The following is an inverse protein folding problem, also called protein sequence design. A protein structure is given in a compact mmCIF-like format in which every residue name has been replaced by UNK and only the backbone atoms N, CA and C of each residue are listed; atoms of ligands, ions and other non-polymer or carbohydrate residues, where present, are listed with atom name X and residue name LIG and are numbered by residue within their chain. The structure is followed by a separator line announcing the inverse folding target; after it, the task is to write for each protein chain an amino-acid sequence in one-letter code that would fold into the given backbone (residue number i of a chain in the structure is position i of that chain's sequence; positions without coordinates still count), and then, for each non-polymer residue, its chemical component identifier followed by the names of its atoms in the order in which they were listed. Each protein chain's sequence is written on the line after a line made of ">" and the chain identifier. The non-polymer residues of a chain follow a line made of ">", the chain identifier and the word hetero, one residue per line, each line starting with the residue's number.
data_IF_064413992814
#
_entry.id   IF_064413992814
#
_cell.length_a   1.000
_cell.length_b   1.000
_cell.length_c   1.000
_cell.angle_alpha   90.00
_cell.angle_beta   90.00
_cell.angle_gamma   90.00
#
_symmetry.space_group_name_H-M   'P 1'
#
loop_
_entity.id
_entity.type
_entity.pdbx_description
1 polymer ?
#
# COMPACT_ATOMS: atom_id res chain seq x y z
N UNK A 1 4.92 4.42 32.20
CA UNK A 1 4.19 3.65 31.33
C UNK A 1 4.19 2.13 31.26
N UNK A 2 3.62 1.29 31.19
CA UNK A 2 3.34 0.03 31.05
C UNK A 2 3.61 -1.06 29.53
N UNK A 3 4.36 -1.75 29.48
CA UNK A 3 4.37 -2.35 27.97
C UNK A 3 4.47 -3.63 28.15
N UNK A 4 4.07 -4.70 26.93
CA UNK A 4 3.75 -5.74 26.81
C UNK A 4 5.02 -6.35 25.74
N UNK A 5 5.50 -7.66 25.90
CA UNK A 5 6.25 -8.47 25.13
C UNK A 5 5.62 -9.02 23.56
N UNK A 6 5.39 -8.78 23.02
CA UNK A 6 4.28 -9.09 21.97
C UNK A 6 5.11 -9.56 20.75
N UNK A 7 4.71 -10.87 19.52
CA UNK A 7 4.72 -11.41 18.63
C UNK A 7 4.51 -10.76 17.69
N UNK A 8 4.75 -9.85 16.78
CA UNK A 8 3.89 -8.79 15.67
C UNK A 8 4.34 -9.73 14.43
N UNK A 9 3.43 -9.71 13.54
CA UNK A 9 3.67 -9.97 12.47
C UNK A 9 3.40 -8.87 11.18
N UNK A 10 3.56 -8.65 10.09
CA UNK A 10 3.60 -8.21 8.83
C UNK A 10 2.01 -8.77 8.42
N UNK A 11 1.02 -7.78 7.31
CA UNK A 11 -0.32 -8.67 6.79
C UNK A 11 0.30 -9.52 6.12
N UNK A 12 1.44 -9.88 5.22
CA UNK A 12 1.83 -10.44 4.49
C UNK A 12 2.26 -12.35 5.51
N UNK A 13 2.13 -11.91 6.49
CA UNK A 13 2.84 -12.88 7.60
C UNK A 13 4.63 -14.23 6.88
N UNK A 14 5.17 -12.92 6.11
CA UNK A 14 6.38 -13.57 5.97
C UNK A 14 7.67 -12.76 6.60
N UNK A 15 6.87 -11.90 7.59
CA UNK A 15 8.05 -11.32 8.86
C UNK A 15 7.70 -11.59 10.05
N UNK A 16 8.02 -12.10 11.45
CA UNK A 16 7.30 -12.28 12.58
C UNK A 16 8.62 -11.85 13.38
N UNK A 17 8.47 -10.50 14.17
CA UNK A 17 9.76 -10.39 14.99
C UNK A 17 8.62 -10.35 16.52
N UNK A 18 9.35 -10.26 17.85
CA UNK A 18 9.30 -9.95 18.95
C UNK A 18 9.47 -9.03 19.53
N UNK A 19 9.14 -7.74 19.80
CA UNK A 19 9.52 -6.75 20.29
C UNK A 19 8.43 -6.05 21.92
N UNK A 20 9.20 -5.00 22.16
CA UNK A 20 8.27 -4.39 23.30
C UNK A 20 7.61 -3.55 22.50
N UNK A 21 6.06 -3.72 23.49
CA UNK A 21 4.58 -2.99 22.43
C UNK A 21 4.63 -1.78 23.89
N UNK A 22 4.33 -0.69 23.67
CA UNK A 22 3.53 0.44 24.27
C UNK A 22 2.41 0.58 23.59
N UNK A 23 1.03 0.68 23.83
CA UNK A 23 -0.01 1.51 23.83
C UNK A 23 -0.77 2.43 24.38
N UNK A 24 -0.16 3.54 24.26
CA UNK A 24 -0.72 4.73 24.70
C UNK A 24 -2.18 5.15 24.50
N UNK A 25 -3.09 4.90 25.78
CA UNK A 25 -4.34 5.61 25.57
C UNK A 25 -4.73 7.08 24.95
N UNK A 26 -3.98 7.80 25.37
CA UNK A 26 -4.00 9.51 25.30
C UNK A 26 -3.31 10.64 24.83
N UNK A 27 -3.75 11.23 24.14
CA UNK A 27 -1.91 12.31 22.99
C UNK A 27 -1.30 12.63 24.54
N UNK A 28 -1.24 12.91 25.46
CA UNK A 28 -0.19 13.60 26.43
C UNK A 28 0.52 12.15 26.97
N UNK A 29 -0.02 10.76 27.21
CA UNK A 29 0.31 9.75 27.58
C UNK A 29 1.79 9.05 25.76
N UNK A 30 1.10 9.92 25.11
CA UNK A 30 1.80 9.37 23.42
C UNK A 30 2.75 10.17 23.79
N UNK A 31 2.63 11.86 24.12
CA UNK A 31 3.90 12.78 24.19
C UNK A 31 5.02 12.50 24.99
N UNK A 32 4.58 11.77 26.08
CA UNK A 32 5.91 11.69 26.94
C UNK A 32 6.33 10.41 26.71
N UNK A 33 5.83 8.88 26.05
CA UNK A 33 6.48 8.28 25.61
C UNK A 33 7.54 8.60 24.45
N UNK A 34 7.16 9.35 23.48
CA UNK A 34 7.57 9.52 22.62
C UNK A 34 8.94 10.52 22.54
N UNK A 35 8.46 11.62 24.01
CA UNK A 35 9.93 12.42 24.36
C UNK A 35 10.99 11.71 25.11
N UNK A 36 10.43 10.41 26.04
CA UNK A 36 11.36 9.78 26.82
C UNK A 36 12.37 8.65 25.61
N UNK A 37 11.51 8.05 24.73
CA UNK A 37 12.17 7.22 24.15
C UNK A 37 13.05 7.76 22.87
N UNK A 38 12.68 9.35 22.19
CA UNK A 38 13.79 9.82 21.06
C UNK A 38 14.91 10.41 22.49
N UNK A 39 14.94 10.14 23.52
CA UNK A 39 16.68 10.54 23.82
C UNK A 39 17.60 8.98 23.95
N UNK A 40 16.96 7.86 23.81
CA UNK A 40 17.75 6.91 24.30
C UNK A 40 17.85 5.30 23.82
N UNK A 41 16.46 5.48 22.87
CA UNK A 41 15.48 4.12 22.24
C UNK A 41 15.20 4.58 20.93
N UNK A 42 15.59 4.20 19.85
CA UNK A 42 15.20 3.57 18.74
C UNK A 42 13.32 3.06 18.83
N UNK A 43 12.71 3.69 18.17
CA UNK A 43 11.23 3.07 18.43
C UNK A 43 10.59 2.72 16.94
N UNK A 44 9.36 1.95 16.71
CA UNK A 44 8.78 2.37 15.92
C UNK A 44 7.24 2.13 15.99
N UNK A 45 6.62 3.64 15.13
CA UNK A 45 5.29 3.63 15.35
C UNK A 45 4.31 2.64 14.30
N UNK A 46 3.22 2.23 14.81
CA UNK A 46 2.37 0.87 14.29
C UNK A 46 1.13 1.50 14.30
N UNK A 47 0.33 1.38 13.14
CA UNK A 47 -1.37 1.56 12.79
C UNK A 47 -1.28 -0.11 13.18
N UNK A 48 -2.31 -0.37 11.89
CA UNK A 48 -2.81 -1.88 11.89
C UNK A 48 -1.99 -2.95 11.48
N UNK A 49 -0.79 -2.23 11.06
CA UNK A 49 0.28 -3.15 10.27
C UNK A 49 -0.13 -4.02 9.10
N UNK A 50 -0.43 -3.23 7.85
CA UNK A 50 -1.11 -4.13 7.28
C UNK A 50 -0.41 -3.94 5.60
N UNK A 51 1.02 -3.69 5.89
CA UNK A 51 2.59 -3.61 5.28
C UNK A 51 2.62 -4.87 4.92
N UNK A 52 3.08 -5.44 3.10
CA UNK A 52 3.28 -6.70 3.21
C UNK A 52 4.93 -7.01 3.37
N UNK A 53 5.79 -5.71 3.37
CA UNK A 53 7.46 -5.18 4.06
C UNK A 53 7.35 -5.47 5.53
N UNK A 54 9.07 -5.28 5.83
CA UNK A 54 9.14 -5.58 7.08
C UNK A 54 9.37 -3.77 7.89
N UNK A 55 8.47 -2.99 7.00
CA UNK A 55 8.12 -1.35 7.62
C UNK A 55 7.63 -1.13 8.33
N UNK A 56 6.81 -1.99 9.14
CA UNK A 56 5.67 -2.45 10.01
C UNK A 56 6.10 -2.96 11.50
N UNK A 57 7.47 -3.33 11.41
CA UNK A 57 7.92 -4.42 12.23
C UNK A 57 9.54 -3.76 12.92
N UNK A 58 9.95 -4.51 14.35
CA UNK A 58 11.05 -3.84 14.63
C UNK A 58 11.61 -4.61 15.84
N UNK A 59 12.21 -5.57 15.20
CA UNK A 59 12.61 -6.81 15.85
C UNK A 59 13.56 -6.64 17.04
N UNK A 60 13.70 -7.20 18.15
CA UNK A 60 13.42 -6.71 19.62
C UNK A 60 14.09 -5.11 20.47
N UNK A 61 13.35 -4.72 19.24
CA UNK A 61 13.05 -2.82 19.78
C UNK A 61 11.70 -2.76 20.23
N UNK A 62 11.71 -1.46 20.10
CA UNK A 62 9.90 -0.89 21.03
C UNK A 62 9.35 -0.24 19.66
N UNK A 63 8.17 -0.74 19.88
CA UNK A 63 6.91 -0.23 18.81
C UNK A 63 5.79 0.16 19.71
N UNK A 64 5.68 1.51 19.36
CA UNK A 64 4.03 2.12 19.73
C UNK A 64 2.75 1.91 18.83
N UNK A 65 1.92 1.18 19.45
CA UNK A 65 0.72 0.68 18.69
C UNK A 65 -0.38 2.04 19.03
N UNK A 66 -0.01 2.29 17.65
CA UNK A 66 -0.99 3.60 17.58
C UNK A 66 -2.56 3.95 16.77
N UNK A 67 -3.25 2.27 17.49
CA UNK A 67 -4.29 2.12 16.80
C UNK A 67 -5.66 2.64 17.83
N UNK A 68 -5.47 3.23 18.93
CA UNK A 68 -5.90 3.33 19.60
C UNK A 68 -6.30 5.69 19.44
N UNK A 69 -5.42 6.24 18.40
CA UNK A 69 -5.51 7.34 17.75
C UNK A 69 -6.58 7.65 16.59
N UNK A 70 -7.98 7.12 16.56
CA UNK A 70 -8.56 6.76 15.62
C UNK A 70 -9.97 7.38 15.60
N UNK A 71 -9.71 8.96 16.34
CA UNK A 71 -11.00 9.82 16.48
C UNK A 71 -11.11 10.63 15.39
N UNK A 72 -12.42 10.63 14.34
CA UNK A 72 -13.21 11.43 14.05
C UNK A 72 -12.56 13.45 14.31
N UNK A 73 -12.31 14.19 14.15
CA UNK A 73 -12.03 15.25 14.58
C UNK A 73 -13.04 16.49 14.57
N UNK A 74 -12.65 16.57 13.02
CA UNK A 74 -13.80 17.56 12.38
C UNK A 74 -13.73 17.10 11.21
N UNK A 75 -14.86 18.03 10.34
CA UNK A 75 -15.43 17.80 8.91
C UNK A 75 -15.70 19.12 8.92
N UNK A 76 -15.75 19.62 7.84
CA UNK A 76 -16.30 20.94 7.11
C UNK A 76 -16.77 20.25 5.69
N UNK A 77 -18.38 20.14 5.11
CA UNK A 77 -18.63 20.14 4.26
C UNK A 77 -18.95 20.87 3.26
N UNK A 78 -18.45 22.44 3.46
CA UNK A 78 -18.08 23.11 2.41
C UNK A 78 -16.91 23.29 1.47
N UNK A 79 -15.78 22.94 2.65
CA UNK A 79 -14.33 22.26 1.80
C UNK A 79 -13.94 20.89 1.56
N UNK A 80 -15.00 20.49 2.21
CA UNK A 80 -14.74 18.79 2.45
C UNK A 80 -13.50 18.11 2.85
N UNK A 81 -12.53 19.59 3.96
CA UNK A 81 -11.77 19.00 4.53
C UNK A 81 -12.14 17.62 5.85
N UNK A 82 -11.75 17.22 6.23
CA UNK A 82 -11.64 15.93 7.42
C UNK A 82 -10.00 16.39 8.05
N UNK A 83 -10.40 16.56 9.85
CA UNK A 83 -9.39 16.74 10.63
C UNK A 83 -9.93 14.93 11.25
N UNK A 84 -8.25 14.30 11.29
CA UNK A 84 -8.73 13.16 12.26
C UNK A 84 -7.14 12.79 12.59
N UNK A 85 -7.05 11.63 13.64
CA UNK A 85 -6.19 11.19 14.30
C UNK A 85 -5.60 9.79 13.20
N UNK A 86 -4.47 9.58 13.16
CA UNK A 86 -3.83 8.69 12.18
C UNK A 86 -4.21 7.51 12.08
N UNK A 87 -4.89 6.60 12.75
CA UNK A 87 -5.20 5.31 13.05
C UNK A 87 -6.89 4.94 12.08
N UNK A 88 -7.16 6.25 12.07
CA UNK A 88 -8.61 6.25 11.37
C UNK A 88 -8.36 5.75 9.85
N UNK A 89 -9.37 4.51 9.89
CA UNK A 89 -9.13 3.66 8.25
C UNK A 89 -9.78 4.58 7.39
N UNK A 90 -9.23 3.72 6.02
CA UNK A 90 -9.94 3.97 5.21
C UNK A 90 -11.42 3.69 4.75
N UNK A 91 -12.21 2.61 5.63
CA UNK A 91 -13.40 2.03 5.83
C UNK A 91 -14.15 3.08 6.70
N UNK A 92 -13.25 3.74 7.74
CA UNK A 92 -14.49 4.93 8.58
C UNK A 92 -14.45 6.42 7.95
N UNK A 93 -13.02 6.51 7.11
CA UNK A 93 -13.21 7.90 6.29
C UNK A 93 -14.64 7.89 5.45
N UNK A 94 -14.85 6.26 5.00
CA UNK A 94 -16.44 6.47 3.95
C UNK A 94 -17.82 7.21 4.61
N UNK A 95 -17.77 6.73 6.30
CA UNK A 95 -18.77 7.07 7.54
C UNK A 95 -18.87 8.81 7.79
N UNK A 96 -17.28 9.84 7.32
CA UNK A 96 -17.59 10.71 7.76
C UNK A 96 -18.74 11.52 6.88
N UNK A 97 -19.22 11.38 5.82
CA UNK A 97 -20.48 12.29 5.43
C UNK A 97 -21.29 11.41 3.88
N UNK A 98 -22.02 11.48 3.83
CA UNK A 98 -22.97 10.61 2.31
C UNK A 98 -22.60 11.19 0.91
N UNK A 99 -21.96 12.19 0.57
CA UNK A 99 -21.46 12.95 -0.08
C UNK A 99 -19.83 12.37 -0.73
N UNK A 100 -18.90 12.23 0.39
CA UNK A 100 -17.73 12.24 0.28
C UNK A 100 -17.15 10.89 0.64
N UNK A 101 -16.27 10.94 -0.10
CA UNK A 101 -15.62 9.70 -0.36
C UNK A 101 -13.67 10.22 0.03
N UNK A 102 -12.99 8.61 0.61
CA UNK A 102 -11.74 9.30 0.41
C UNK A 102 -11.08 9.46 -0.98
N UNK A 103 -10.20 10.61 -1.27
CA UNK A 103 -9.61 10.58 -2.03
C UNK A 103 -8.85 9.71 -3.04
N UNK A 104 -8.15 8.96 -2.51
CA UNK A 104 -7.01 7.49 -3.02
C UNK A 104 -7.60 6.41 -2.05
N UNK A 105 -7.90 5.06 -2.30
CA UNK A 105 -8.43 4.08 -2.13
C UNK A 105 -6.97 2.97 -1.84
N UNK A 106 -6.43 2.37 -0.70
CA UNK A 106 -5.44 1.18 -0.37
C UNK A 106 -6.04 0.36 -1.25
N UNK A 107 -5.50 -1.03 -1.28
CA UNK A 107 -5.94 -2.47 -2.04
C UNK A 107 -7.40 -3.30 -0.40
N UNK A 108 -7.04 -2.51 0.49
CA UNK A 108 -7.96 -2.84 1.61
C UNK A 108 -8.48 -1.41 2.58
N UNK A 109 -9.87 -1.58 2.96
CA UNK A 109 -10.42 -0.18 3.81
C UNK A 109 -10.15 -0.51 5.12
N UNK A 110 -9.11 -1.10 5.29
CA UNK A 110 -8.73 -1.24 6.72
C UNK A 110 -7.30 -1.08 7.42
N UNK A 111 -6.61 -0.38 6.21
CA UNK A 111 -5.55 0.17 6.12
C UNK A 111 -6.21 1.84 7.16
N UNK A 112 -4.66 2.23 7.90
CA UNK A 112 -4.69 3.63 8.75
C UNK A 112 -4.11 4.92 7.55
N UNK A 113 -4.96 5.91 7.79
CA UNK A 113 -4.86 7.09 7.10
C UNK A 113 -3.05 7.32 7.78
N UNK A 114 -2.80 7.11 8.88
CA UNK A 114 -1.46 7.20 8.69
C UNK A 114 -0.35 6.48 8.52
N UNK A 115 -0.78 5.45 8.01
CA UNK A 115 -0.13 4.44 7.23
C UNK A 115 0.11 4.16 5.63
N UNK A 116 -1.08 4.71 5.47
CA UNK A 116 -1.46 4.93 4.13
C UNK A 116 -0.02 6.78 3.67
N UNK A 117 -0.26 7.57 4.70
CA UNK A 117 0.59 8.57 4.22
C UNK A 117 2.16 8.14 4.10
N UNK A 118 2.45 7.51 4.96
CA UNK A 118 3.63 6.93 5.90
C UNK A 118 4.34 6.51 4.11
N UNK A 119 3.68 5.49 3.74
CA UNK A 119 3.72 4.63 2.45
C UNK A 119 3.26 5.41 0.89
N UNK A 120 2.60 6.59 1.27
CA UNK A 120 2.01 7.76 0.02
C UNK A 120 1.49 6.64 -0.87
N UNK A 121 -0.05 5.89 -0.03
CA UNK A 121 -0.05 4.82 -1.32
C UNK A 121 -1.22 5.80 -2.22
N UNK A 122 -1.54 4.51 -3.08
CA UNK A 122 -2.17 4.76 -4.71
C UNK A 122 -3.60 3.86 -5.06
N UNK A 123 -3.98 4.39 -5.40
CA UNK A 123 -5.29 3.68 -5.95
C UNK A 123 -5.46 3.16 -7.67
N UNK A 124 -6.59 2.67 -7.75
CA UNK A 124 -6.72 2.26 -9.23
C UNK A 124 -7.14 3.68 -10.02
N UNK A 125 -7.31 4.51 -9.07
CA UNK A 125 -7.27 5.91 -9.87
C UNK A 125 -6.66 6.90 -9.74
N UNK A 126 -5.42 6.36 -10.03
CA UNK A 126 -3.90 7.16 -9.67
C UNK A 126 -3.63 8.20 -11.25
N UNK A 127 -4.43 7.55 -12.13
CA UNK A 127 -4.87 8.36 -13.58
C UNK A 127 -5.37 9.70 -13.39
N UNK A 128 -6.40 9.97 -12.53
CA UNK A 128 -7.08 11.09 -11.98
C UNK A 128 -6.56 11.47 -10.49
N UNK A 129 -6.68 10.89 -9.82
CA UNK A 129 -6.51 11.58 -8.16
C UNK A 129 -5.03 11.38 -7.88
N UNK A 130 -3.97 10.99 -8.36
CA UNK A 130 -2.51 10.40 -7.97
C UNK A 130 -2.64 9.74 -6.74
N UNK A 131 -1.58 10.10 -6.26
CA UNK A 131 -1.37 9.61 -4.78
C UNK A 131 -1.85 10.18 -3.60
N UNK A 132 -1.78 9.40 -2.35
CA UNK A 132 -2.75 9.96 -1.26
C UNK A 132 -2.47 11.45 -0.91
N UNK A 133 -0.66 11.67 -0.71
CA UNK A 133 0.15 12.65 -0.52
C UNK A 133 -0.34 14.12 -1.37
N UNK A 134 -1.26 13.81 -1.99
CA UNK A 134 -1.30 15.08 -3.26
C UNK A 134 -2.69 15.24 -2.24
N UNK A 135 -3.83 14.83 -1.60
CA UNK A 135 -4.54 15.43 -0.85
C UNK A 135 -4.04 15.44 0.58
N UNK A 136 -2.96 15.60 1.17
CA UNK A 136 -3.29 16.02 2.83
C UNK A 136 -2.83 17.43 2.73
N UNK A 137 -3.79 18.43 3.31
CA UNK A 137 -3.67 19.57 3.36
C UNK A 137 -2.65 20.22 4.61
N UNK A 138 -2.63 19.33 5.53
CA UNK A 138 -1.54 19.30 6.55
C UNK A 138 -1.41 18.18 7.49
N UNK A 139 -0.10 18.06 8.34
CA UNK A 139 0.05 16.65 9.36
C UNK A 139 0.60 17.61 10.56
N UNK A 140 0.45 16.97 11.97
CA UNK A 140 0.89 17.17 13.25
C UNK A 140 2.06 15.79 13.33
N UNK A 141 2.94 16.32 13.56
CA UNK A 141 3.94 15.02 14.01
C UNK A 141 4.68 15.71 15.13
N UNK A 142 4.78 14.13 15.95
CA UNK A 142 5.30 14.11 17.45
C UNK A 142 6.75 13.79 17.44
N UNK A 143 7.56 14.93 17.58
CA UNK A 143 9.35 14.47 17.25
C UNK A 143 9.96 14.91 18.64
N UNK A 144 10.15 13.98 19.18
CA UNK A 144 10.62 14.54 20.81
C UNK A 144 9.99 14.99 21.98
N UNK A 145 9.90 15.87 22.47
CA UNK A 145 9.50 16.58 23.17
C UNK A 145 8.15 17.39 22.41
N UNK A 146 8.51 17.96 21.02
CA UNK A 146 7.38 19.04 20.25
C UNK A 146 6.93 18.37 19.62
N UNK A 147 5.31 19.13 19.14
CA UNK A 147 4.58 18.84 18.45
C UNK A 147 4.83 19.86 17.11
N UNK A 148 4.97 19.77 15.76
CA UNK A 148 5.85 20.41 14.80
C UNK A 148 4.49 20.01 13.58
N UNK A 149 4.04 21.25 12.90
CA UNK A 149 2.86 21.54 12.15
C UNK A 149 3.52 21.24 10.62
N UNK A 150 2.67 20.62 9.97
CA UNK A 150 3.98 21.13 8.81
C UNK A 150 2.43 20.95 7.21
N UNK A 151 2.97 21.15 6.20
CA UNK A 151 2.16 21.21 5.05
C UNK A 151 3.09 22.00 4.05
N UNK A 152 2.28 21.58 2.83
CA UNK A 152 3.21 22.09 1.21
C UNK A 152 3.96 23.31 1.32
N UNK A 153 3.10 24.05 2.48
CA UNK A 153 3.60 26.10 2.60
C UNK A 153 4.16 26.07 4.09
N UNK A 154 4.39 24.90 4.80
CA UNK A 154 5.01 25.14 6.20
C UNK A 154 6.01 23.85 6.45
N UNK A 155 7.12 23.96 7.09
CA UNK A 155 8.05 22.62 6.95
C UNK A 155 7.93 21.65 5.74
N UNK A 156 8.54 22.31 4.62
CA UNK A 156 8.27 21.85 3.84
C UNK A 156 8.80 20.52 3.44
N UNK A 157 10.13 20.99 3.75
CA UNK A 157 11.11 19.13 3.76
C UNK A 157 10.67 18.01 4.77
N UNK A 158 10.09 18.58 5.66
CA UNK A 158 9.35 17.96 6.76
C UNK A 158 7.85 17.10 5.95
N UNK A 159 7.04 18.09 5.48
CA UNK A 159 6.18 17.40 4.96
C UNK A 159 6.55 16.43 3.86
N UNK A 160 7.35 17.21 2.89
CA UNK A 160 7.94 15.56 1.73
C UNK A 160 8.71 14.86 2.06
N UNK A 161 9.29 14.56 3.26
CA UNK A 161 9.62 13.95 3.34
C UNK A 161 8.73 12.27 4.17
N UNK A 162 7.86 13.17 5.43
CA UNK A 162 6.87 12.24 5.77
C UNK A 162 5.75 11.23 4.69
N UNK A 163 5.64 12.17 3.51
CA UNK A 163 5.02 11.41 2.74
C UNK A 163 5.16 10.33 2.09
N UNK A 164 5.30 8.95 2.10
CA UNK A 164 6.02 8.57 1.71
C UNK A 164 7.52 7.81 2.43
N UNK A 165 7.59 8.80 3.60
CA UNK A 165 8.72 8.40 4.40
C UNK A 165 8.64 7.25 5.67
N UNK A 166 7.86 6.17 5.21
CA UNK A 166 7.88 5.14 6.44
C UNK A 166 7.58 5.28 7.36
N UNK A 167 6.98 6.66 8.09
CA UNK A 167 6.77 6.31 9.59
C UNK A 167 8.60 7.19 9.82
N UNK A 168 9.27 7.10 9.67
CA UNK A 168 10.42 7.29 10.00
C UNK A 168 10.40 8.96 10.46
N UNK A 169 9.82 10.04 9.65
CA UNK A 169 9.73 11.36 10.30
C UNK A 169 9.53 12.34 11.63
N UNK A 170 8.93 11.24 12.32
CA UNK A 170 8.22 11.80 13.17
C UNK A 170 6.83 10.43 13.61
N UNK A 171 6.48 10.74 14.73
CA UNK A 171 4.74 10.28 15.49
C UNK A 171 3.75 10.90 14.66
N UNK A 172 2.52 10.76 13.47
CA UNK A 172 1.57 11.35 12.85
C UNK A 172 0.43 11.25 14.06
N UNK A 173 -0.12 12.30 14.74
CA UNK A 173 -1.01 12.75 15.45
C UNK A 173 -2.01 13.17 14.90
N UNK A 174 -2.05 14.03 14.20
CA UNK A 174 -3.33 15.14 13.36
C UNK A 174 -3.33 14.74 11.67
N UNK A 175 -3.91 15.01 11.42
CA UNK A 175 -3.98 15.00 9.58
C UNK A 175 -5.20 15.75 9.27
N UNK A 176 -5.23 16.45 8.28
CA UNK A 176 -5.98 17.16 7.35
C UNK A 176 -6.33 16.69 6.18
N UNK A 177 -6.92 15.66 5.76
CA UNK A 177 -7.47 15.31 4.22
C UNK A 177 -8.39 16.22 3.31
N UNK A 178 -8.41 16.36 2.64
CA UNK A 178 -8.74 16.64 1.41
C UNK A 178 -9.79 15.39 1.38
N UNK A 179 -11.22 15.21 0.98
CA UNK A 179 -12.12 14.43 0.81
C UNK A 179 -12.61 14.76 -0.71
N UNK A 180 -13.27 13.81 -1.35
CA UNK A 180 -13.66 14.48 -3.16
C UNK A 180 -15.31 14.04 -2.77
N UNK A 181 -15.85 14.89 -3.32
CA UNK A 181 -17.37 15.00 -3.56
C UNK A 181 -17.51 14.36 -4.41
N UNK A 182 -17.95 13.00 -4.74
CA UNK A 182 -18.30 12.04 -5.10
C UNK A 182 -19.23 10.77 -5.36
N UNK A 183 -19.81 10.52 -6.30
CA UNK A 183 -20.68 9.14 -6.16
C UNK A 183 -20.50 8.08 -5.16
N UNK A 184 -20.81 7.40 -4.21
CA UNK A 184 -20.26 6.05 -3.57
C UNK A 184 -19.90 4.48 -4.58
N UNK A 185 -20.70 4.77 -5.92
CA UNK A 185 -21.08 4.17 -6.83
C UNK A 185 -20.41 3.90 -7.89
N UNK A 186 -19.64 2.85 -8.70
CA UNK A 186 -19.09 3.02 -10.19
C UNK A 186 -19.89 1.97 -10.98
N UNK A 187 -20.15 2.05 -12.26
CA UNK A 187 -20.29 1.79 -13.52
C UNK A 187 -18.80 1.20 -13.67
N UNK A 188 -18.62 -0.58 -13.68
CA UNK A 188 -17.48 -1.32 -14.18
C UNK A 188 -17.66 -2.34 -15.30
N UNK A 189 -16.96 -1.96 -16.63
CA UNK A 189 -16.81 -2.50 -17.52
C UNK A 189 -15.79 -3.02 -17.73
N UNK A 190 -15.74 -4.29 -18.24
CA UNK A 190 -14.92 -5.64 -18.16
C UNK A 190 -14.47 -5.74 -19.43
N UNK A 191 -13.12 -5.99 -20.07
CA UNK A 191 -12.53 -6.21 -21.22
C UNK A 191 -11.55 -7.49 -21.19
N UNK A 192 -11.40 -8.43 -21.66
CA UNK A 192 -10.55 -10.11 -21.87
C UNK A 192 -9.58 -9.40 -23.13
N UNK A 193 -8.30 -10.07 -22.56
CA UNK A 193 -7.10 -9.38 -23.46
C UNK A 193 -6.28 -11.26 -23.48
N UNK A 194 -5.39 -11.03 -24.42
CA UNK A 194 -4.49 -12.30 -24.65
C UNK A 194 -2.84 -11.94 -24.74
N UNK A 195 -2.73 -10.68 -25.15
CA UNK A 195 -1.84 -10.30 -25.77
C UNK A 195 -1.64 -9.19 -24.70
N UNK A 196 -0.03 -8.50 -24.77
CA UNK A 196 0.56 -7.42 -23.39
C UNK A 196 0.27 -5.81 -24.34
N UNK A 197 0.64 -6.03 -25.79
CA UNK A 197 0.49 -4.69 -26.98
C UNK A 197 -1.34 -4.20 -26.24
N UNK A 198 -1.84 -5.05 -27.02
CA UNK A 198 -3.43 -4.79 -27.11
C UNK A 198 -3.95 -4.29 -25.34
N UNK A 199 -3.53 -5.03 -24.53
CA UNK A 199 -3.42 -4.75 -23.01
C UNK A 199 -3.19 -3.28 -22.31
N UNK A 200 -2.16 -3.26 -22.98
CA UNK A 200 -1.31 -1.71 -22.35
C UNK A 200 -1.76 -0.79 -23.02
N UNK A 201 -2.20 -1.11 -24.81
CA UNK A 201 -2.33 0.31 -25.94
C UNK A 201 -3.98 0.69 -25.20
N UNK A 202 -4.61 -0.64 -24.33
CA UNK A 202 -6.23 -0.28 -24.13
C UNK A 202 -6.28 0.40 -22.53
N UNK A 203 -5.05 0.58 -21.76
CA UNK A 203 -4.58 1.14 -20.45
C UNK A 203 -5.12 2.75 -20.72
N UNK A 204 -3.83 2.52 -21.87
CA UNK A 204 -3.02 4.47 -22.13
C UNK A 204 -4.67 4.99 -23.25
N UNK A 205 -5.25 4.38 -23.81
CA UNK A 205 -6.91 5.20 -24.41
C UNK A 205 -7.58 4.94 -23.58
N UNK A 206 -7.92 4.53 -22.89
CA UNK A 206 -9.09 4.38 -21.76
C UNK A 206 -8.63 5.68 -20.74
N UNK A 207 -6.95 6.18 -20.01
CA UNK A 207 -6.95 6.86 -18.98
C UNK A 207 -7.70 8.21 -19.26
N UNK A 208 -7.57 8.75 -20.52
CA UNK A 208 -8.55 10.06 -20.25
C UNK A 208 -9.98 10.22 -19.90
N UNK A 209 -10.18 8.71 -20.16
CA UNK A 209 -12.08 9.06 -20.15
C UNK A 209 -12.34 8.34 -18.78
N UNK A 210 -11.57 7.08 -17.81
CA UNK A 210 -12.43 6.68 -16.64
C UNK A 210 -11.92 7.41 -15.34
N UNK A 211 -12.23 7.09 -14.32
CA UNK A 211 -12.12 7.40 -13.27
C UNK A 211 -11.24 6.32 -12.40
N UNK A 212 -11.52 5.42 -12.44
CA UNK A 212 -10.66 3.15 -12.23
C UNK A 212 -10.13 2.91 -13.24
N UNK A 213 -9.14 2.25 -13.81
CA UNK A 213 -8.34 0.98 -14.14
C UNK A 213 -7.46 0.45 -12.90
N UNK A 214 -7.94 -1.37 -13.36
CA UNK A 214 -7.06 -1.66 -13.22
C UNK A 214 -7.18 -3.43 -13.85
N UNK A 215 -5.99 -4.20 -14.23
CA UNK A 215 -6.27 -5.52 -14.94
C UNK A 215 -6.14 -6.11 -13.78
N UNK A 216 -6.64 -7.48 -14.05
CA UNK A 216 -6.31 -9.05 -12.92
C UNK A 216 -5.40 -9.55 -14.60
N UNK A 217 -4.42 -10.39 -14.31
CA UNK A 217 -3.42 -11.17 -15.02
C UNK A 217 -3.45 -12.26 -14.53
N UNK A 218 -3.12 -14.00 -15.49
CA UNK A 218 -3.14 -14.77 -15.19
C UNK A 218 -2.01 -14.69 -15.75
N UNK A 219 -0.66 -15.26 -14.74
CA UNK A 219 0.89 -15.22 -15.17
C UNK A 219 1.40 -17.23 -15.20
N UNK A 220 0.55 -17.94 -14.94
CA UNK A 220 0.31 -18.98 -14.73
C UNK A 220 0.59 -19.97 -16.14
N UNK A 221 -0.16 -19.54 -16.77
CA UNK A 221 -0.58 -19.95 -18.38
C UNK A 221 -0.18 -18.99 -19.31
N UNK A 222 -0.26 -19.14 -20.77
CA UNK A 222 -0.17 -18.01 -21.41
C UNK A 222 -1.40 -16.78 -21.09
N UNK A 223 -0.74 -15.73 -21.49
CA UNK A 223 -1.33 -14.29 -21.17
C UNK A 223 -2.76 -14.70 -20.65
N UNK A 224 -3.66 -14.19 -19.95
CA UNK A 224 -5.21 -14.11 -19.59
C UNK A 224 -5.18 -12.80 -18.60
N UNK A 225 -5.61 -12.08 -19.43
CA UNK A 225 -5.95 -10.64 -18.62
C UNK A 225 -7.38 -10.10 -18.76
N UNK A 226 -7.98 -9.62 -17.45
CA UNK A 226 -9.12 -8.44 -17.48
C UNK A 226 -8.94 -7.21 -17.14
N UNK A 227 -9.09 -6.33 -17.97
CA UNK A 227 -8.96 -4.68 -17.86
C UNK A 227 -10.29 -4.43 -17.04
N UNK A 228 -10.63 -4.04 -16.10
CA UNK A 228 -11.68 -3.31 -15.26
C UNK A 228 -11.27 -1.46 -15.23
N UNK A 229 -12.23 -1.09 -16.05
CA UNK A 229 -12.84 0.21 -16.35
C UNK A 229 -13.77 0.82 -15.52
N UNK A 230 -13.91 1.95 -14.46
CA UNK A 230 -14.57 2.43 -13.83
C UNK A 230 -15.26 3.59 -13.63
N UNK A 231 -16.50 4.28 -14.01
CA UNK A 231 -16.68 5.43 -13.94
C UNK A 231 -17.86 5.57 -12.67
N UNK A 232 -17.84 6.89 -12.00
CA UNK A 232 -18.72 7.44 -10.64
C UNK A 232 -20.15 7.24 -11.86
N UNK A 233 -21.59 6.84 -10.69
CA UNK A 233 -22.53 6.55 -11.27
C UNK A 233 -23.55 6.83 -10.06
N UNK A 234 -24.82 6.95 -10.06
CA UNK A 234 -25.35 6.46 -8.72
C UNK A 234 -26.00 5.52 -8.23
N UNK A 235 -26.08 5.69 -7.52
CA UNK A 235 -26.77 4.44 -6.70
C UNK A 235 -27.79 3.26 -7.42
N UNK A 236 -27.70 1.85 -7.41
CA UNK A 236 -28.86 1.24 -8.20
C UNK A 236 -29.93 1.25 -7.35
N UNK A 237 -31.32 1.06 -7.44
CA UNK A 237 -32.49 0.92 -6.65
C UNK A 237 -32.63 0.04 -5.58
N UNK A 238 -31.47 -1.00 -5.78
CA UNK A 238 -31.45 -2.11 -5.27
C UNK A 238 -29.94 -2.50 -4.96
N UNK A 239 -29.69 -2.39 -4.06
CA UNK A 239 -28.27 -2.64 -3.42
C UNK A 239 -28.25 -4.19 -2.24
N UNK A 240 -27.76 -5.21 -3.13
CA UNK A 240 -26.97 -6.19 -2.16
C UNK A 240 -25.82 -6.17 -1.33
N UNK A 241 -25.73 -5.96 -0.07
CA UNK A 241 -24.83 -5.70 0.50
C UNK A 241 -24.41 -7.18 0.22
N UNK A 242 -22.81 -7.79 -0.11
CA UNK A 242 -21.89 -8.86 -0.20
C UNK A 242 -21.28 -9.22 1.44
N UNK A 243 -22.17 -10.70 1.92
CA UNK A 243 -22.01 -10.89 3.69
C UNK A 243 -20.32 -11.12 3.43
N UNK A 244 -19.90 -11.03 4.85
CA UNK A 244 -18.42 -10.69 4.56
C UNK A 244 -18.08 -12.37 5.00
N UNK A 245 -17.10 -13.15 4.52
CA UNK A 245 -16.90 -14.65 4.74
C UNK A 245 -15.28 -14.80 5.36
N UNK A 246 -15.86 -15.45 6.27
CA UNK A 246 -14.38 -15.71 7.17
C UNK A 246 -13.51 -17.08 6.88
N UNK A 247 -12.20 -16.61 6.39
CA UNK A 247 -11.48 -17.95 6.48
C UNK A 247 -10.85 -18.78 7.64
N UNK A 248 -10.96 -19.82 7.35
CA UNK A 248 -10.65 -20.32 8.65
C UNK A 248 -8.75 -20.56 8.86
N UNK A 249 -8.36 -20.39 10.02
CA UNK A 249 -7.17 -19.96 10.15
C UNK A 249 -6.22 -21.33 10.06
N UNK A 250 -5.75 -21.58 8.77
CA UNK A 250 -5.07 -23.35 8.51
C UNK A 250 -3.91 -22.96 8.95
N UNK A 251 -2.73 -23.79 9.56
CA UNK A 251 -1.37 -23.55 9.24
C UNK A 251 -1.16 -24.24 7.75
N UNK A 252 -1.86 -24.88 6.85
CA UNK A 252 -1.38 -25.69 5.87
C UNK A 252 -1.24 -24.63 4.95
N UNK A 253 -0.61 -24.34 3.73
CA UNK A 253 -0.82 -24.35 2.61
C UNK A 253 -2.07 -24.59 1.09
N UNK A 254 -3.20 -24.06 1.58
CA UNK A 254 -3.90 -24.53 0.66
C UNK A 254 -3.61 -23.76 -1.06
N UNK A 255 -2.69 -23.26 -1.41
CA UNK A 255 -2.47 -22.82 -2.64
C UNK A 255 -1.39 -23.44 -3.50
N UNK A 256 -1.66 -23.88 -4.51
CA UNK A 256 -0.99 -25.20 -5.38
C UNK A 256 -1.28 -24.89 -6.97
N UNK A 257 -0.30 -25.11 -7.75
CA UNK A 257 0.00 -24.61 -9.16
C UNK A 257 -1.79 -25.08 -9.79
N UNK A 258 -1.93 -26.24 -9.57
CA UNK A 258 -3.37 -26.97 -10.47
C UNK A 258 -4.08 -26.39 -9.77
N UNK A 259 -4.97 -25.80 -8.53
CA UNK A 259 -5.81 -25.20 -8.41
C UNK A 259 -5.49 -23.82 -8.77
N UNK A 260 -4.62 -23.33 -8.80
CA UNK A 260 -4.29 -22.43 -8.73
C UNK A 260 -4.84 -21.87 -10.60
N UNK A 261 -4.21 -22.88 -11.63
CA UNK A 261 -4.81 -22.59 -12.62
C UNK A 261 -5.88 -22.82 -12.86
N UNK A 262 -6.65 -23.61 -12.35
CA UNK A 262 -7.84 -23.97 -12.66
C UNK A 262 -9.09 -22.85 -12.21
N UNK A 263 -8.41 -21.92 -11.02
CA UNK A 263 -9.78 -20.93 -10.55
C UNK A 263 -8.82 -20.06 -11.49
N UNK A 264 -7.55 -19.71 -12.03
CA UNK A 264 -7.63 -18.54 -13.26
C UNK A 264 -8.51 -18.92 -14.11
N UNK A 265 -8.59 -19.95 -14.86
CA UNK A 265 -8.85 -20.22 -16.11
C UNK A 265 -10.73 -20.03 -15.66
N UNK A 266 -11.03 -20.36 -14.77
CA UNK A 266 -12.39 -20.06 -14.40
C UNK A 266 -13.13 -19.12 -14.16
N UNK A 267 -12.12 -17.65 -13.53
CA UNK A 267 -12.51 -16.94 -13.43
C UNK A 267 -11.89 -16.13 -14.54
N UNK A 268 -11.30 -16.20 -15.95
CA UNK A 268 -11.09 -15.53 -16.51
C UNK A 268 -12.46 -15.86 -17.43
N UNK A 269 -13.09 -16.54 -17.33
CA UNK A 269 -14.42 -17.14 -18.24
C UNK A 269 -15.72 -16.34 -17.58
N UNK A 270 -15.40 -15.57 -16.62
CA UNK A 270 -16.64 -14.82 -15.46
C UNK A 270 -17.07 -14.22 -16.19
N UNK A 271 -18.31 -13.43 -16.20
CA UNK A 271 -19.05 -12.29 -17.25
C UNK A 271 -18.27 -11.39 -17.39
N UNK A 272 -18.55 -10.69 -18.19
CA UNK A 272 -17.75 -9.58 -18.87
C UNK A 272 -18.78 -8.53 -18.97
N UNK A 273 -20.11 -8.88 -18.20
CA UNK A 273 -21.37 -7.85 -18.29
C UNK A 273 -20.86 -6.64 -17.57
N UNK A 274 -21.17 -5.22 -18.15
CA UNK A 274 -21.00 -4.24 -17.15
C UNK A 274 -21.88 -4.31 -15.76
N UNK A 275 -21.39 -3.94 -14.63
CA UNK A 275 -21.79 -4.25 -13.10
C UNK A 275 -21.83 -3.10 -12.59
N UNK A 276 -23.17 -2.15 -11.75
CA UNK A 276 -22.74 -1.17 -10.96
C UNK A 276 -22.74 -2.09 -9.37
N UNK A 277 -21.27 -1.26 -8.64
CA UNK A 277 -20.88 -1.98 -7.93
C UNK A 277 -20.84 -0.52 -6.65
N UNK A 278 -20.70 -1.09 -5.15
CA UNK A 278 -20.38 0.08 -4.44
C UNK A 278 -18.76 0.33 -4.32
N UNK A 279 -18.23 1.43 -4.09
CA UNK A 279 -16.95 1.45 -4.66
C UNK A 279 -16.29 1.06 -3.96
N UNK A 280 -16.36 0.65 -2.47
CA UNK A 280 -15.53 -0.11 -1.44
C UNK A 280 -15.17 -1.68 -2.04
N UNK A 281 -16.36 -2.04 -2.76
CA UNK A 281 -16.68 -3.55 -3.05
C UNK A 281 -15.44 -3.60 -4.23
N UNK A 282 -15.67 -2.42 -5.01
CA UNK A 282 -14.60 -2.31 -5.97
C UNK A 282 -12.77 -2.22 -5.97
N UNK A 283 -12.90 -1.48 -4.94
CA UNK A 283 -11.52 -1.28 -4.57
C UNK A 283 -10.91 -2.40 -3.30
N UNK A 284 -11.68 -2.75 -2.48
CA UNK A 284 -11.27 -3.72 -1.73
C UNK A 284 -12.07 -5.13 -2.01
N UNK A 285 -11.98 -5.64 -3.32
CA UNK A 285 -12.14 -7.00 -3.24
C UNK A 285 -11.46 -8.24 -2.12
N UNK A 286 -10.44 -8.17 -1.83
CA UNK A 286 -10.16 -9.14 -1.03
C UNK A 286 -10.89 -8.56 0.79
N UNK A 287 -11.05 -7.77 1.04
CA UNK A 287 -11.76 -7.48 2.18
C UNK A 287 -12.98 -8.35 2.34
N UNK A 288 -13.80 -9.13 1.16
CA UNK A 288 -15.15 -10.11 1.73
C UNK A 288 -14.40 -11.07 2.12
N UNK A 289 -12.57 -11.72 2.30
CA UNK A 289 -12.61 -12.81 2.72
C UNK A 289 -11.91 -12.51 3.82
N UNK A 290 -12.26 -12.50 5.36
CA UNK A 290 -11.48 -12.63 6.41
C UNK A 290 -10.19 -13.26 6.50
N UNK A 291 -8.92 -13.21 7.07
CA UNK A 291 -7.79 -13.96 7.10
C UNK A 291 -7.36 -14.97 5.41
N UNK A 292 -7.60 -13.66 4.38
CA UNK A 292 -7.19 -14.67 2.80
C UNK A 292 -5.82 -15.22 2.79
N UNK A 293 -4.50 -14.36 4.02
CA UNK A 293 -3.14 -14.26 3.70
C UNK A 293 -3.19 -16.01 4.44
N UNK A 294 -4.06 -16.66 5.62
CA UNK A 294 -3.67 -17.99 5.86
C UNK A 294 -3.75 -19.04 4.70
N UNK A 295 -4.36 -18.62 3.38
CA UNK A 295 -4.14 -19.57 2.65
C UNK A 295 -2.79 -20.31 2.11
N UNK A 296 -1.73 -19.15 2.58
CA UNK A 296 -0.57 -19.74 2.08
C UNK A 296 -0.16 -20.06 3.12
N UNK A 297 -0.52 -20.86 4.08
CA UNK A 297 0.24 -21.24 5.53
C UNK A 297 1.07 -20.41 6.45
N UNK A 298 1.49 -21.13 6.79
CA UNK A 298 2.35 -20.60 7.82
C UNK A 298 3.38 -19.69 7.46
N UNK A 299 4.14 -19.97 6.50
CA UNK A 299 5.02 -18.85 6.12
C UNK A 299 4.70 -17.42 5.29
N UNK A 300 3.38 -17.95 5.06
CA UNK A 300 2.51 -16.80 4.65
C UNK A 300 2.66 -16.39 2.71
N UNK A 301 2.93 -15.13 2.66
CA UNK A 301 3.30 -14.66 0.89
C UNK A 301 4.25 -13.52 0.88
N UNK A 302 4.88 -13.78 -0.11
CA UNK A 302 5.65 -12.44 -0.77
C UNK A 302 5.09 -11.57 -1.56
N UNK A 303 4.92 -10.70 -1.36
CA UNK A 303 4.66 -9.96 -2.69
C UNK A 303 5.68 -8.92 -3.24
N UNK A 304 5.79 -9.00 -4.84
CA UNK A 304 7.06 -8.29 -5.30
C UNK A 304 5.39 -7.16 -6.40
N UNK A 305 6.29 -5.89 -6.08
CA UNK A 305 5.29 -4.82 -6.56
C UNK A 305 6.62 -3.68 -7.61
N UNK A 306 6.34 -3.67 -8.49
CA UNK A 306 7.20 -2.76 -9.54
C UNK A 306 6.19 -1.41 -10.06
N UNK A 307 7.08 -0.48 -10.73
CA UNK A 307 6.61 0.38 -11.70
C UNK A 307 7.98 0.46 -12.10
N UNK A 308 7.93 0.72 -13.62
CA UNK A 308 8.07 1.28 -15.08
C UNK A 308 7.64 1.68 -16.03
N UNK A 309 8.73 2.21 -16.62
CA UNK A 309 8.44 3.10 -18.09
C UNK A 309 7.40 2.68 -18.57
N UNK A 310 6.06 3.22 -19.51
CA UNK A 310 5.15 2.64 -20.09
C UNK A 310 5.72 2.59 -21.67
N UNK A 311 6.78 2.78 -22.33
CA UNK A 311 7.69 2.57 -23.61
C UNK A 311 8.09 1.20 -23.56
N UNK A 312 8.65 0.98 -22.95
CA UNK A 312 9.20 -0.61 -22.52
C UNK A 312 8.51 -1.75 -21.98
N UNK A 313 7.35 -1.41 -21.52
CA UNK A 313 6.14 -1.96 -20.63
C UNK A 313 6.17 -3.70 -21.42
N UNK A 314 5.88 -3.16 -22.79
CA UNK A 314 5.72 -5.18 -22.82
C UNK A 314 7.04 -6.00 -22.64
N UNK A 315 8.31 -5.16 -23.44
CA UNK A 315 9.53 -6.65 -23.01
C UNK A 315 9.53 -6.04 -21.27
N UNK A 316 9.40 -5.44 -20.53
CA UNK A 316 9.61 -5.81 -19.37
C UNK A 316 8.51 -6.61 -18.90
N UNK A 317 7.39 -6.81 -18.76
CA UNK A 317 6.63 -7.70 -18.62
C UNK A 317 6.83 -8.95 -18.96
N UNK A 318 7.09 -9.21 -20.50
CA UNK A 318 7.56 -10.67 -21.26
C UNK A 318 8.75 -11.25 -20.17
N UNK A 319 9.45 -10.31 -19.80
CA UNK A 319 10.87 -10.77 -19.10
C UNK A 319 10.33 -10.90 -17.22
N UNK A 320 9.53 -10.41 -16.89
CA UNK A 320 8.92 -10.60 -16.17
C UNK A 320 8.52 -11.92 -15.92
N UNK A 321 7.57 -12.43 -16.55
CA UNK A 321 7.37 -13.74 -17.03
C UNK A 321 8.30 -14.75 -17.04
N UNK A 322 8.92 -14.67 -18.26
CA UNK A 322 10.23 -15.15 -18.16
C UNK A 322 11.18 -15.66 -16.93
N UNK A 323 11.04 -15.07 -16.05
CA UNK A 323 11.91 -14.68 -14.66
C UNK A 323 11.04 -15.95 -13.69
N UNK A 324 9.55 -15.59 -13.52
CA UNK A 324 8.92 -16.26 -12.89
C UNK A 324 9.11 -17.72 -13.26
N UNK A 325 8.95 -17.76 -14.77
CA UNK A 325 8.28 -19.39 -15.02
C UNK A 325 9.99 -20.26 -14.72
N UNK A 326 11.23 -19.42 -14.89
CA UNK A 326 12.39 -19.86 -15.10
C UNK A 326 13.06 -20.14 -13.65
N UNK A 327 12.10 -19.74 -12.74
CA UNK A 327 12.37 -20.08 -10.93
C UNK A 327 11.25 -21.13 -10.84
N UNK A 328 10.56 -21.53 -11.30
CA UNK A 328 9.33 -22.40 -11.15
C UNK A 328 8.41 -21.27 -9.68
N UNK A 329 8.54 -20.12 -9.62
CA UNK A 329 7.62 -19.66 -8.68
C UNK A 329 5.90 -19.69 -8.97
N UNK A 330 5.62 -19.66 -7.69
CA UNK A 330 3.80 -19.48 -7.74
C UNK A 330 3.20 -18.55 -7.54
N UNK A 331 3.57 -17.66 -8.90
CA UNK A 331 2.22 -16.64 -8.27
C UNK A 331 1.22 -16.90 -8.41
N UNK A 332 0.35 -15.92 -7.18
CA UNK A 332 -1.49 -16.08 -7.11
C UNK A 332 -2.21 -15.28 -7.56
N UNK A 333 -1.62 -14.37 -7.17
CA UNK A 333 -2.55 -13.27 -7.62
C UNK A 333 -1.36 -11.75 -8.45
N UNK A 334 -1.98 -11.46 -9.56
CA UNK A 334 -1.42 -10.66 -10.22
C UNK A 334 -2.06 -9.28 -10.56
N UNK A 335 -1.68 -7.93 -10.39
CA UNK A 335 -2.64 -6.78 -10.71
C UNK A 335 -1.75 -6.11 -11.87
N UNK A 336 -1.79 -5.12 -13.10
CA UNK A 336 -1.54 -4.28 -13.47
C UNK A 336 -2.48 -2.73 -13.45
N UNK A 337 -1.64 -1.92 -13.30
CA UNK A 337 -2.03 -0.11 -13.32
C UNK A 337 -1.09 0.67 -13.85
N UNK A 338 -2.24 1.15 -14.25
CA UNK A 338 -1.12 2.75 -15.53
C UNK A 338 -1.36 3.59 -14.51
N UNK A 339 -0.27 4.24 -13.93
CA UNK A 339 0.16 5.47 -13.75
C UNK A 339 0.14 6.75 -14.75
N UNK A 340 -0.34 7.75 -14.11
CA UNK A 340 0.04 9.08 -15.22
C UNK A 340 0.80 10.09 -13.88
N UNK A 341 0.88 10.29 -12.64
CA UNK A 341 1.27 11.26 -11.91
C UNK A 341 1.68 10.81 -10.76
N UNK A 342 3.08 11.36 -10.72
CA UNK A 342 3.84 11.07 -9.86
C UNK A 342 3.34 10.95 -8.01
N UNK A 343 4.61 10.39 -6.95
CA UNK A 343 3.85 10.81 -5.87
C UNK A 343 5.10 11.98 -5.40
N UNK A 344 4.50 12.79 -4.67
CA UNK A 344 5.48 14.26 -3.99
C UNK A 344 5.85 14.15 -3.16
N UNK A 345 5.83 12.67 -2.11
CA UNK A 345 7.39 12.59 -1.04
C UNK A 345 8.83 12.14 -1.60
N UNK A 346 9.46 11.90 -0.94
CA UNK A 346 10.75 12.08 -1.67
C UNK A 346 10.98 10.67 -1.94
N UNK A 347 10.70 9.52 -1.04
CA UNK A 347 10.35 8.24 -0.92
C UNK A 347 9.40 7.24 -1.28
N UNK A 348 8.93 8.69 -2.56
CA UNK A 348 7.41 7.71 -2.78
C UNK A 348 7.15 7.01 -3.93
N UNK A 349 6.69 5.89 -4.04
CA UNK A 349 7.15 4.56 -4.74
C UNK A 349 6.56 5.30 -6.35
N UNK A 350 5.65 5.73 -6.39
CA UNK A 350 4.82 6.40 -7.85
C UNK A 350 5.79 7.05 -8.54
N UNK A 351 5.62 6.78 -10.04
CA UNK A 351 5.81 7.56 -10.86
C UNK A 351 5.13 7.37 -12.41
N UNK A 352 5.38 7.95 -13.21
CA UNK A 352 4.35 7.83 -14.49
C UNK A 352 5.09 6.37 -15.24
N UNK A 353 3.85 5.52 -15.52
CA UNK A 353 4.27 4.19 -16.26
C UNK A 353 3.27 2.73 -16.07
N UNK A 354 3.48 1.74 -16.31
CA UNK A 354 3.14 0.48 -15.50
C UNK A 354 3.42 0.13 -14.59
N UNK A 355 2.34 -0.23 -13.55
CA UNK A 355 2.73 -0.99 -11.91
C UNK A 355 2.30 -2.49 -11.96
N UNK A 356 3.34 -3.10 -11.84
CA UNK A 356 2.45 -5.07 -11.73
C UNK A 356 2.93 -5.18 -10.02
N UNK A 357 1.61 -5.50 -9.46
CA UNK A 357 1.91 -6.08 -8.21
C UNK A 357 1.70 -7.58 -8.12
N UNK A 358 2.23 -8.65 -7.61
CA UNK A 358 2.05 -9.97 -7.84
C UNK A 358 2.97 -10.51 -6.82
N UNK A 359 1.47 -10.88 -6.16
CA UNK A 359 1.68 -12.10 -4.95
C UNK A 359 2.30 -13.71 -5.01
N UNK A 360 3.28 -14.44 -4.38
CA UNK A 360 3.65 -15.30 -4.10
C UNK A 360 3.64 -16.17 -2.79
N UNK A 361 3.47 -17.06 -3.54
CA UNK A 361 3.68 -18.54 -2.11
C UNK A 361 4.93 -18.25 -1.56
N UNK A 362 5.02 -18.31 -0.91
CA UNK A 362 6.96 -17.74 -0.37
C UNK A 362 7.44 -19.62 0.34
N UNK A 363 8.60 -19.16 -0.75
CA UNK A 363 9.62 -19.79 -0.71
C UNK A 363 10.78 -19.60 -1.46
N UNK A 364 11.57 -20.94 -1.16
CA UNK A 364 12.83 -20.26 -2.36
C UNK A 364 12.71 -19.95 -3.77
N UNK A 365 12.09 -20.72 -4.32
CA UNK A 365 11.48 -20.12 -5.71
C UNK A 365 11.31 -18.50 -6.16
N UNK A 366 10.10 -18.50 -4.84
CA UNK A 366 9.78 -17.05 -5.24
C UNK A 366 10.74 -15.86 -4.49
N UNK A 367 11.53 -16.29 -3.46
CA UNK A 367 12.77 -15.29 -3.10
C UNK A 367 13.76 -14.84 -4.09
N UNK A 368 14.39 -16.49 -5.16
CA UNK A 368 15.18 -16.43 -6.21
C UNK A 368 14.68 -15.43 -7.23
N UNK A 369 12.82 -15.54 -7.83
CA UNK A 369 12.07 -14.54 -8.82
C UNK A 369 12.51 -13.81 -8.17
N UNK A 370 11.82 -13.01 -7.01
CA UNK A 370 12.04 -11.59 -7.06
C UNK A 370 13.38 -11.35 -6.47
N UNK A 371 14.09 -11.35 -5.90
CA UNK A 371 15.52 -11.48 -6.16
C UNK A 371 16.07 -10.72 -7.66
N UNK A 372 15.89 -11.44 -8.70
CA UNK A 372 16.08 -11.57 -10.05
C UNK A 372 15.27 -10.58 -10.56
N UNK A 373 13.95 -10.58 -10.05
CA UNK A 373 12.88 -9.72 -10.90
C UNK A 373 13.17 -7.65 -10.05
N UNK A 374 13.96 -7.62 -9.24
CA UNK A 374 14.21 -6.49 -8.55
C UNK A 374 15.42 -5.99 -9.18
N UNK A 375 16.59 -7.06 -9.23
CA UNK A 375 18.03 -6.44 -9.93
C UNK A 375 17.56 -6.13 -11.71
N UNK A 376 16.93 -7.03 -12.08
CA UNK A 376 16.20 -6.47 -13.81
C UNK A 376 15.61 -5.19 -13.44
N UNK A 377 14.40 -4.58 -12.59
CA UNK A 377 13.72 -3.89 -12.23
C UNK A 377 14.42 -2.46 -11.76
N UNK A 378 15.82 -3.06 -11.31
CA UNK A 378 16.95 -1.70 -10.94
C UNK A 378 17.65 -1.07 -12.46
N UNK A 379 17.91 -2.26 -13.23
CA UNK A 379 18.78 -1.80 -14.65
C UNK A 379 17.44 -1.26 -15.40
N UNK A 380 16.77 -1.78 -15.40
CA UNK A 380 15.19 -0.86 -16.38
C UNK A 380 15.02 0.67 -15.71
N UNK A 381 16.10 0.89 -14.53
CA UNK A 381 15.70 2.52 -14.16
C UNK A 381 13.79 2.48 -12.99
N UNK A 382 13.30 1.10 -13.17
CA UNK A 382 12.42 0.69 -12.23
C UNK A 382 12.37 1.64 -10.72
N UNK A 383 11.30 0.94 -10.12
CA UNK A 383 11.67 1.07 -8.51
C UNK A 383 10.40 0.17 -7.90
N UNK A 384 10.98 -0.40 -7.00
CA UNK A 384 10.19 -1.35 -6.44
C UNK A 384 9.40 -0.79 -5.41
N UNK A 385 8.22 -0.98 -5.18
CA UNK A 385 6.96 -0.70 -3.87
C UNK A 385 7.96 -0.92 -2.52
N UNK A 386 8.33 0.00 -1.43
CA UNK A 386 9.15 -0.18 -0.10
C UNK A 386 7.96 -0.75 1.03
N UNK A 387 6.46 -0.49 0.54
CA UNK A 387 5.31 -1.10 1.55
C UNK A 387 5.41 -2.78 0.94
N UNK A 388 6.03 -2.80 0.16
CA UNK A 388 5.63 -4.83 -0.46
C UNK A 388 6.88 -5.65 -0.49
N UNK A 389 7.98 -4.35 -0.29
CA UNK A 389 9.34 -5.08 -0.18
C UNK A 389 9.85 -5.75 0.98
N UNK A 390 10.49 -6.66 0.16
CA UNK A 390 11.13 -7.87 1.26
C UNK A 390 12.68 -8.25 0.91
N UNK A 391 12.98 -7.97 -0.18
CA UNK A 391 14.17 -8.57 -0.16
C UNK A 391 15.14 -7.52 -1.57
N UNK A 392 14.40 -6.13 -1.49
CA UNK A 392 15.75 -5.14 -1.91
C UNK A 392 17.25 -4.84 -0.91
N UNK A 393 17.94 -4.89 -1.95
CA UNK A 393 19.33 -4.73 -1.30
C UNK A 393 19.38 -2.62 -1.02
N UNK A 394 20.61 -2.40 -0.09
CA UNK A 394 20.55 -0.93 0.12
C UNK A 394 20.85 -0.33 -1.42
N UNK A 395 21.97 -1.28 -2.20
CA UNK A 395 22.80 -0.70 -3.43
C UNK A 395 21.08 -0.49 -4.34
N UNK A 396 20.42 -1.04 -4.46
CA UNK A 396 18.97 -1.16 -5.43
C UNK A 396 18.14 0.21 -4.64
N UNK A 397 18.06 -0.47 -3.52
CA UNK A 397 17.02 1.16 -3.06
C UNK A 397 17.64 2.36 -3.25
N UNK A 398 19.30 2.84 -3.18
CA UNK A 398 19.51 3.63 -3.43
C UNK A 398 19.77 4.23 -5.03
N UNK A 399 19.69 3.62 -6.01
CA UNK A 399 19.65 3.71 -7.36
C UNK A 399 18.30 4.16 -7.65
N UNK A 400 17.48 3.09 -7.28
CA UNK A 400 15.84 3.52 -7.68
C UNK A 400 15.38 4.65 -6.53
N UNK A 401 15.63 5.28 -5.43
CA UNK A 401 15.38 6.63 -5.12
C UNK A 401 16.37 7.42 -4.87
N UNK A 402 16.53 7.88 -5.74
CA UNK A 402 17.66 8.97 -5.78
C UNK A 402 17.61 10.19 -5.21
N UNK A 403 15.95 10.25 -3.94
CA UNK A 403 16.26 11.57 -2.89
C UNK A 403 16.52 10.57 -2.06
N UNK A 404 16.95 9.53 -1.73
CA UNK A 404 17.16 9.28 -0.23
C UNK A 404 18.07 9.98 0.58
N UNK A 405 19.46 10.24 0.17
CA UNK A 405 20.36 11.51 0.92
C UNK A 405 19.61 12.44 1.11
N UNK A 406 18.74 13.18 0.52
CA UNK A 406 17.88 14.22 1.25
C UNK A 406 17.12 13.98 2.48
N UNK A 407 16.27 13.01 2.02
CA UNK A 407 15.60 12.02 2.97
C UNK A 407 16.57 12.06 4.36
N UNK A 408 17.13 11.14 4.09
CA UNK A 408 18.85 10.84 5.72
C UNK A 408 19.13 12.05 6.01
N UNK A 409 19.40 13.38 5.44
CA UNK A 409 19.35 14.73 5.82
C UNK A 409 18.56 15.13 6.51
N UNK A 410 17.43 14.92 6.20
CA UNK A 410 16.39 15.68 6.97
C UNK A 410 15.78 14.94 8.14
N UNK A 411 16.34 13.25 8.37
CA UNK A 411 16.20 12.80 9.75
C UNK A 411 17.47 13.19 10.53
N UNK A 412 18.67 13.19 9.99
CA UNK A 412 19.90 14.26 10.55
C UNK A 412 19.65 15.58 11.16
N UNK A 413 18.87 16.18 10.58
CA UNK A 413 17.90 17.72 11.51
C UNK A 413 17.38 17.63 12.48
N UNK A 414 15.93 16.86 12.64
CA UNK A 414 14.94 16.23 13.15
C UNK A 414 15.27 15.38 14.01
N UNK A 415 16.18 14.44 14.01
CA UNK A 415 16.45 13.58 15.22
C UNK A 415 15.16 12.88 15.52
N UNK A 416 14.49 12.37 14.76
CA UNK A 416 12.97 11.67 15.23
C UNK A 416 13.33 10.36 16.20
N UNK A 417 14.66 9.61 16.16
CA UNK A 417 15.01 8.62 16.81
C UNK A 417 14.08 7.13 16.02
N UNK A 418 13.62 7.01 15.23
CA UNK A 418 12.70 6.19 14.74
C UNK A 418 13.16 4.91 13.87
N UNK A 419 13.07 3.98 14.20
CA UNK A 419 13.36 2.85 13.01
C UNK A 419 12.66 1.93 12.68
N UNK A 420 12.86 0.71 11.45
CA UNK A 420 12.19 -0.63 11.27
C UNK A 420 13.14 -1.57 11.03
N UNK A 421 12.52 -2.67 10.70
CA UNK A 421 13.54 -3.62 10.04
C UNK A 421 14.07 -3.63 8.96
N UNK A 422 12.74 -2.64 7.91
CA UNK A 422 12.78 -2.38 6.78
C UNK A 422 13.99 -1.00 6.58
N UNK A 423 14.26 -0.11 7.30
CA UNK A 423 14.88 0.98 7.54
C UNK A 423 16.33 0.80 7.58
N UNK A 424 16.53 0.17 8.41
CA UNK A 424 18.01 -0.71 8.67
C UNK A 424 18.69 -1.99 7.73
N UNK A 425 17.90 -2.27 7.45
CA UNK A 425 18.07 -3.64 6.40
C UNK A 425 18.68 -2.48 4.52
N UNK A 426 17.99 -1.35 4.57
CA UNK A 426 17.91 -0.46 3.52
C UNK A 426 19.16 0.95 3.43
N UNK A 427 20.26 0.82 4.93
CA UNK A 427 20.23 1.50 5.63
C UNK A 427 20.35 3.29 4.95
N UNK A 428 18.87 3.00 5.99
CA UNK A 428 18.04 4.62 5.76
C UNK A 428 18.77 4.46 7.34
N UNK A 429 18.19 4.11 8.50
CA UNK A 429 18.62 3.85 9.69
C UNK A 429 19.66 3.32 10.27
N UNK A 430 20.15 3.33 11.46
CA UNK A 430 20.98 2.72 11.91
C UNK A 430 20.61 1.59 12.76
#
# INVERSE_FOLDING_TARGET
>A
MRYKSLTLSNFSRAFTTKSCCYRPENEEELALLVENLSKDSPFLARGQGLSYSDCNVNHQKIVIDTTRFNHLLAFDAQTGIVVCQPAVSFAELFLVHPDFIPPVLPGTGFATLGGGIANDIHGKNNIAQGTLGQHIVWLELRIGGFTIKCSPTMHQALFFATIGGLGLTGVICRVALQMLRRPRHVLVQKKYFRHWAELLAQFTQCAPQVDYQVAWLDLLNPLQAILSTAHYCAAPKTSSERALRTLPKSPWRMLYRWNMSRFNHWYARQSLESAILPLSVFNHPLDNFKHWPYLYGQKGLLQFQAVFDAEHAEIILEHLTCLIIHHQALPTLAVLKYFTRSGIGLLSFVQPGFSIAIDFVHNTAAQAAILAMNQFITEQQGRIYLAKDSLLTTEQFQIQYSKHTLFKQILAEFKPNITSNLSQRLGITE
#
